data_IF_268784713129
#
_entry.id   IF_268784713129
#
_cell.length_a   1.000
_cell.length_b   1.000
_cell.length_c   1.000
_cell.angle_alpha   90.00
_cell.angle_beta   90.00
_cell.angle_gamma   90.00
#
_symmetry.space_group_name_H-M   'P 1'
#
loop_
_entity.id
_entity.type
_entity.pdbx_description
1 polymer ?
#
# COMPACT_ATOMS: atom_id res chain seq x y z
N UNK A 1 -5.84 -24.08 -6.21
CA UNK A 1 -5.78 -22.01 -7.01
C UNK A 1 -5.03 -21.66 -5.97
N UNK A 2 -4.29 -20.78 -6.13
CA UNK A 2 -3.03 -19.75 -5.17
C UNK A 2 -3.85 -18.81 -4.70
N UNK A 3 -4.45 -18.74 -3.28
CA UNK A 3 -5.10 -17.50 -2.71
C UNK A 3 -5.06 -16.32 -3.61
N UNK A 4 -6.35 -15.28 -4.12
CA UNK A 4 -5.79 -14.08 -4.24
C UNK A 4 -6.24 -13.05 -3.71
N UNK A 5 -5.59 -12.19 -3.09
CA UNK A 5 -6.23 -11.26 -2.19
C UNK A 5 -7.30 -9.90 -2.60
N UNK A 6 -7.25 -9.83 -4.10
CA UNK A 6 -7.75 -9.02 -4.51
C UNK A 6 -9.51 -9.42 -4.89
N UNK A 7 -9.42 -10.84 -5.40
CA UNK A 7 -10.62 -11.66 -5.57
C UNK A 7 -10.95 -12.21 -4.15
N UNK A 8 -10.84 -12.54 -3.01
CA UNK A 8 -11.19 -12.52 -2.11
C UNK A 8 -11.79 -11.31 -1.02
N UNK A 9 -10.85 -10.10 -0.96
CA UNK A 9 -11.24 -9.11 -0.27
C UNK A 9 -11.33 -7.87 -1.47
N UNK A 10 -12.62 -8.38 -1.68
CA UNK A 10 -13.03 -7.37 -2.90
C UNK A 10 -13.24 -5.73 -2.59
N UNK A 11 -13.84 -6.08 -1.26
CA UNK A 11 -14.14 -4.41 -0.68
C UNK A 11 -12.89 -3.38 -0.14
N UNK A 12 -11.89 -4.30 -0.09
CA UNK A 12 -10.91 -3.32 0.29
C UNK A 12 -10.03 -3.46 -1.14
N UNK A 13 -9.97 -4.30 -2.04
CA UNK A 13 -8.99 -4.47 -3.61
C UNK A 13 -9.89 -3.96 -4.71
N UNK A 14 -11.24 -4.14 -4.85
CA UNK A 14 -12.07 -3.72 -5.98
C UNK A 14 -13.38 -2.57 -5.40
N UNK A 15 -13.00 -1.73 -5.06
CA UNK A 15 -14.43 -0.29 -5.11
C UNK A 15 -14.46 -0.24 -6.20
N UNK A 16 -15.91 0.18 -6.20
CA UNK A 16 -16.25 0.99 -6.99
C UNK A 16 -15.93 2.38 -7.88
N UNK A 17 -15.58 2.76 -8.65
CA UNK A 17 -15.31 4.10 -9.15
C UNK A 17 -16.21 5.24 -8.75
N UNK A 18 -16.78 5.11 -7.49
CA UNK A 18 -17.75 5.97 -6.93
C UNK A 18 -17.43 5.80 -5.20
N UNK A 19 -17.51 6.69 -4.90
CA UNK A 19 -16.77 7.30 -3.41
C UNK A 19 -18.04 6.25 -2.64
N UNK A 20 -16.90 5.40 -1.36
CA UNK A 20 -17.91 4.50 -0.35
C UNK A 20 -16.96 4.34 0.70
N UNK A 21 -17.78 4.51 1.80
CA UNK A 21 -17.10 4.71 3.43
C UNK A 21 -16.99 2.88 3.80
N UNK A 22 -15.73 2.95 4.12
CA UNK A 22 -15.30 1.22 4.77
C UNK A 22 -14.65 1.58 5.85
N UNK A 23 -14.63 0.46 6.94
CA UNK A 23 -13.83 0.17 7.81
C UNK A 23 -13.04 -0.50 7.69
N UNK A 24 -11.39 -0.34 7.73
CA UNK A 24 -10.30 -1.21 7.39
C UNK A 24 -9.72 -2.19 8.78
N UNK A 25 -9.58 -3.12 9.27
CA UNK A 25 -8.92 -3.76 10.04
C UNK A 25 -7.41 -3.64 9.98
N UNK A 26 -6.99 -3.82 11.43
CA UNK A 26 -5.70 -3.37 11.31
C UNK A 26 -5.04 -5.34 10.66
N UNK A 27 -3.84 -4.62 10.05
CA UNK A 27 -3.43 -5.56 9.53
C UNK A 27 -2.27 -5.68 9.46
N UNK A 28 -1.16 -6.32 8.78
CA UNK A 28 0.67 -7.05 8.83
C UNK A 28 0.78 -6.53 7.23
N UNK A 29 2.07 -5.61 7.47
CA UNK A 29 2.63 -5.61 6.06
C UNK A 29 4.49 -5.73 6.17
N UNK A 30 4.83 -6.05 5.34
CA UNK A 30 6.43 -5.65 4.96
C UNK A 30 6.32 -4.03 4.56
N UNK A 31 7.02 -3.24 5.32
CA UNK A 31 7.13 -1.64 4.92
C UNK A 31 8.63 -1.12 4.67
N UNK A 32 8.49 -0.18 3.23
CA UNK A 32 10.06 1.08 3.59
C UNK A 32 9.64 2.30 3.52
N UNK A 33 10.33 3.00 4.55
CA UNK A 33 9.73 4.65 4.55
C UNK A 33 11.32 5.26 3.59
N UNK A 34 10.48 6.13 2.88
CA UNK A 34 11.23 7.25 2.05
C UNK A 34 11.15 8.94 2.37
N UNK A 35 11.91 9.48 1.47
CA UNK A 35 11.67 10.45 0.82
C UNK A 35 11.58 10.78 -0.60
N UNK A 36 11.25 11.75 -1.33
CA UNK A 36 11.39 11.99 -2.48
C UNK A 36 10.45 11.44 -3.82
N UNK A 37 10.89 12.05 -5.02
CA UNK A 37 10.04 11.73 -6.54
C UNK A 37 9.70 10.89 -6.62
N UNK A 38 8.11 10.07 -6.33
CA UNK A 38 8.57 8.71 -7.32
C UNK A 38 8.88 8.34 -8.49
N UNK A 39 8.79 8.98 -9.31
CA UNK A 39 8.81 9.29 -10.68
C UNK A 39 10.42 9.39 -10.99
N UNK A 40 11.50 9.16 -10.10
CA UNK A 40 12.81 9.65 -10.55
C UNK A 40 13.05 8.57 -10.16
N UNK A 41 14.16 7.87 -11.31
CA UNK A 41 13.92 6.75 -12.35
C UNK A 41 15.66 6.03 -11.23
N UNK A 42 16.32 6.36 -10.43
CA UNK A 42 16.97 5.75 -9.50
C UNK A 42 16.59 6.11 -8.07
N UNK A 43 15.79 6.53 -7.32
CA UNK A 43 15.29 7.21 -6.70
C UNK A 43 14.85 6.59 -5.77
N UNK A 44 14.56 6.64 -4.03
CA UNK A 44 14.44 5.91 -2.96
C UNK A 44 12.97 5.33 -3.04
N UNK A 45 12.11 5.77 -4.06
CA UNK A 45 10.74 5.61 -3.89
C UNK A 45 10.45 3.82 -5.03
N UNK A 46 11.73 3.57 -6.17
CA UNK A 46 12.11 2.61 -6.62
C UNK A 46 12.91 1.97 -6.16
N UNK A 47 13.81 2.27 -5.28
CA UNK A 47 14.34 1.29 -5.29
C UNK A 47 13.65 0.56 -3.61
N UNK A 48 12.66 0.94 -2.98
CA UNK A 48 12.12 0.44 -1.95
C UNK A 48 10.82 -0.77 -2.13
N UNK A 49 10.89 -0.31 -3.48
CA UNK A 49 10.11 -1.73 -4.45
C UNK A 49 10.67 -2.79 -4.89
N UNK A 50 11.98 -3.04 -4.71
CA UNK A 50 12.62 -4.03 -5.01
C UNK A 50 12.97 -4.85 -3.37
N UNK A 51 13.30 -4.08 -2.45
CA UNK A 51 13.45 -4.71 -1.21
C UNK A 51 12.04 -5.01 -0.90
N UNK A 52 10.73 -4.58 -0.84
CA UNK A 52 9.76 -4.85 -0.81
C UNK A 52 9.20 -6.45 -1.31
N UNK A 53 9.49 -6.50 -2.85
CA UNK A 53 9.34 -7.73 -3.51
C UNK A 53 10.48 -8.89 -3.22
N UNK A 54 11.29 -8.15 -3.14
CA UNK A 54 12.57 -9.24 -2.20
C UNK A 54 12.27 -9.80 -1.07
N UNK A 55 11.86 -9.35 -0.41
CA UNK A 55 11.16 -10.14 1.21
C UNK A 55 9.55 -10.89 0.67
N UNK A 56 8.88 -10.32 0.64
CA UNK A 56 7.50 -10.75 -0.12
C UNK A 56 7.72 -12.13 -0.77
N UNK A 57 8.48 -12.32 -1.67
CA UNK A 57 8.56 -13.64 -2.54
C UNK A 57 9.62 -14.60 -1.64
N UNK A 58 10.46 -13.95 -0.55
CA UNK A 58 11.07 -14.79 0.31
C UNK A 58 9.87 -15.44 1.21
N UNK A 59 9.04 -14.83 1.30
CA UNK A 59 8.35 -15.36 2.52
C UNK A 59 7.74 -16.61 1.61
N UNK A 60 6.64 -15.79 0.39
CA UNK A 60 5.78 -16.86 -0.55
C UNK A 60 6.87 -17.79 -0.89
N UNK A 61 8.02 -18.58 -0.87
CA UNK A 61 8.35 -19.13 -1.99
C UNK A 61 9.24 -20.06 -0.28
N UNK A 62 8.95 -19.76 1.15
CA UNK A 62 9.28 -20.92 2.13
C UNK A 62 9.24 -21.93 2.23
N UNK A 63 8.24 -22.38 1.48
CA UNK A 63 7.71 -23.66 1.50
C UNK A 63 8.15 -24.58 0.54
N UNK A 64 9.43 -24.48 -0.08
CA UNK A 64 10.12 -24.82 -1.25
C UNK A 64 11.35 -25.12 -0.35
N UNK A 65 11.76 -24.09 0.88
CA UNK A 65 13.00 -24.45 1.73
C UNK A 65 12.60 -25.24 2.39
N UNK A 66 13.93 -25.47 3.64
CA UNK A 66 13.50 -25.76 4.91
C UNK A 66 13.14 -25.01 5.74
N UNK A 67 12.70 -23.73 6.05
CA UNK A 67 11.58 -22.90 6.56
C UNK A 67 10.13 -23.26 6.46
N UNK A 68 9.41 -23.83 7.35
CA UNK A 68 8.06 -24.04 7.11
C UNK A 68 7.34 -22.80 7.99
N UNK A 69 6.58 -22.02 7.41
CA UNK A 69 5.61 -21.08 8.18
C UNK A 69 4.44 -21.57 8.58
N UNK A 70 3.96 -21.65 9.69
CA UNK A 70 2.70 -22.26 10.32
C UNK A 70 1.48 -21.57 9.45
N UNK A 71 0.06 -22.65 8.96
CA UNK A 71 -0.64 -22.23 8.70
C UNK A 71 -0.25 -21.56 7.12
N UNK A 72 0.70 -21.89 6.83
CA UNK A 72 0.87 -21.66 5.38
C UNK A 72 0.04 -21.89 3.91
N UNK A 73 -1.05 -21.16 2.76
CA UNK A 73 -0.70 -21.76 1.78
C UNK A 73 -0.52 -21.03 0.82
N UNK A 74 -0.79 -21.32 -0.58
CA UNK A 74 -0.16 -20.81 -1.46
C UNK A 74 -0.98 -19.73 -1.78
N UNK A 75 -0.33 -18.29 -2.13
CA UNK A 75 -1.16 -17.21 -2.67
C UNK A 75 0.01 -16.42 -3.52
N UNK A 76 -1.36 -15.53 -3.98
CA UNK A 76 -0.62 -14.30 -5.04
C UNK A 76 -0.22 -13.20 -3.92
N UNK A 77 1.00 -12.72 -4.12
CA UNK A 77 1.94 -11.42 -3.52
C UNK A 77 1.12 -10.52 -3.24
N UNK A 78 0.22 -9.80 -2.64
CA UNK A 78 -0.85 -8.94 -2.42
C UNK A 78 -0.42 -7.54 -3.25
N UNK A 79 -1.27 -6.91 -3.77
CA UNK A 79 -0.28 -5.42 -4.34
C UNK A 79 0.35 -4.94 -3.69
N UNK A 80 1.32 -3.69 -4.52
CA UNK A 80 1.89 -2.87 -4.06
C UNK A 80 1.19 -1.99 -3.54
N UNK A 81 1.40 -0.97 -2.01
CA UNK A 81 -0.09 -0.42 -1.70
C UNK A 81 1.32 0.97 -1.27
N UNK A 82 0.65 2.16 -1.18
CA UNK A 82 1.60 3.27 -0.39
C UNK A 82 0.88 4.25 0.29
N UNK A 83 1.65 4.35 1.64
CA UNK A 83 0.83 5.99 2.46
C UNK A 83 1.58 6.94 2.04
N UNK A 84 1.30 8.08 1.50
CA UNK A 84 1.96 9.14 1.38
C UNK A 84 1.57 10.61 2.24
N UNK A 85 2.07 11.41 2.31
CA UNK A 85 2.15 12.55 3.05
C UNK A 85 3.50 13.97 2.76
N UNK A 86 3.25 14.74 2.84
CA UNK A 86 3.89 16.22 2.55
C UNK A 86 3.99 17.14 4.05
N UNK A 87 4.73 17.61 4.94
CA UNK A 87 4.91 17.96 5.53
C UNK A 87 4.09 19.81 5.18
N UNK A 88 3.92 20.53 6.12
CA UNK A 88 2.73 21.72 6.39
C UNK A 88 1.60 21.08 4.60
N UNK A 89 1.22 20.35 4.78
CA UNK A 89 0.75 20.39 3.53
C UNK A 89 -0.82 19.31 3.76
N UNK A 90 -1.97 20.19 3.53
CA UNK A 90 -3.61 19.10 4.03
C UNK A 90 -3.17 18.10 2.91
N UNK A 91 -3.09 17.32 2.39
CA UNK A 91 -3.42 16.25 1.23
C UNK A 91 -1.95 16.46 0.70
N UNK A 92 -1.92 15.82 -0.52
CA UNK A 92 -0.78 15.79 -1.78
C UNK A 92 -0.85 17.26 -2.36
N UNK A 93 0.53 17.80 -2.69
CA UNK A 93 0.94 19.06 -3.43
C UNK A 93 1.63 18.38 -4.75
N UNK A 94 0.86 17.63 -6.12
CA UNK A 94 1.66 17.10 -7.13
C UNK A 94 2.57 17.53 -8.08
N UNK A 95 2.55 19.12 -6.93
CA UNK A 95 3.66 19.97 -8.22
C UNK A 95 5.02 19.56 -7.24
N UNK A 96 5.01 19.17 -6.28
CA UNK A 96 6.17 19.27 -5.26
C UNK A 96 6.38 17.99 -4.56
N UNK A 97 6.90 16.78 -5.77
CA UNK A 97 6.72 15.80 -5.95
C UNK A 97 8.25 14.92 -4.55
N UNK A 98 9.12 16.19 -4.73
CA UNK A 98 10.29 15.90 -4.14
C UNK A 98 10.02 16.03 -3.20
N UNK A 99 9.31 16.50 -2.35
CA UNK A 99 8.65 16.96 -0.95
C UNK A 99 7.76 15.94 -0.19
N UNK A 100 7.20 14.96 -1.27
CA UNK A 100 6.61 13.58 -1.07
C UNK A 100 7.69 12.38 -0.22
N UNK A 101 6.91 12.51 1.52
CA UNK A 101 7.68 10.98 2.11
C UNK A 101 6.22 10.27 1.80
N UNK A 102 6.90 9.13 2.01
CA UNK A 102 6.05 7.63 1.69
C UNK A 102 6.62 6.68 2.54
N UNK A 103 5.20 5.69 2.88
CA UNK A 103 5.93 4.25 3.36
C UNK A 103 5.15 3.35 2.00
N UNK A 104 6.19 2.85 1.68
CA UNK A 104 5.66 2.09 0.49
C UNK A 104 5.38 0.28 1.17
N UNK A 105 4.73 -0.41 0.70
CA UNK A 105 4.15 -1.60 1.88
C UNK A 105 3.30 -2.73 0.83
N UNK A 106 3.66 -3.73 1.34
CA UNK A 106 3.10 -4.59 0.89
C UNK A 106 2.48 -5.13 1.73
N UNK A 107 1.02 -6.15 2.15
CA UNK A 107 -0.11 -6.40 2.78
C UNK A 107 0.59 -8.26 2.96
N UNK A 108 0.94 -8.55 4.21
CA UNK A 108 1.61 -9.96 4.83
C UNK A 108 -0.11 -10.79 5.08
N UNK A 109 0.07 -11.51 4.58
CA UNK A 109 -0.74 -13.35 5.07
C UNK A 109 -0.59 -13.27 6.82
N UNK A 110 -1.86 -13.49 7.08
CA UNK A 110 -2.11 -12.82 8.51
C UNK A 110 -1.32 -14.58 9.31
N UNK A 111 -0.72 -15.26 8.82
CA UNK A 111 -0.27 -16.74 8.99
C UNK A 111 1.57 -15.78 9.51
N UNK A 112 1.87 -14.99 8.81
CA UNK A 112 3.04 -14.39 9.03
C UNK A 112 3.15 -13.88 10.22
N UNK A 113 4.43 -14.37 10.98
CA UNK A 113 4.43 -14.02 12.15
C UNK A 113 5.87 -12.75 12.13
N UNK A 114 6.29 -11.60 13.20
CA UNK A 114 7.45 -11.63 13.14
C UNK A 114 8.53 -12.00 12.84
N UNK A 115 8.43 -13.31 13.53
CA UNK A 115 9.60 -13.77 13.41
C UNK A 115 10.33 -14.39 11.98
N UNK A 116 8.88 -15.32 11.88
CA UNK A 116 8.93 -15.38 10.07
C UNK A 116 9.23 -14.15 9.12
N UNK A 117 9.30 -13.10 9.04
CA UNK A 117 9.65 -11.90 8.04
C UNK A 117 11.21 -11.85 8.77
N UNK A 118 11.98 -11.91 10.11
CA UNK A 118 12.88 -11.90 10.83
C UNK A 118 13.59 -12.75 10.01
N UNK A 119 13.13 -13.99 9.76
CA UNK A 119 13.35 -15.17 8.80
C UNK A 119 14.11 -14.48 7.72
N UNK A 120 12.71 -14.17 7.15
CA UNK A 120 12.80 -13.40 5.41
C UNK A 120 13.90 -12.59 5.46
N UNK A 121 14.18 -11.70 6.01
CA UNK A 121 15.10 -10.89 5.75
C UNK A 121 16.55 -11.14 5.59
N UNK A 122 16.99 -12.02 6.69
CA UNK A 122 17.98 -12.79 6.84
C UNK A 122 18.32 -13.86 5.76
N UNK A 123 17.49 -14.29 5.33
CA UNK A 123 17.40 -15.66 3.88
C UNK A 123 17.58 -14.65 3.04
N UNK A 124 16.72 -13.69 1.94
CA UNK A 124 16.83 -12.73 1.13
C UNK A 124 18.47 -12.36 1.62
N UNK A 125 18.85 -11.03 2.68
CA UNK A 125 20.14 -10.71 2.37
C UNK A 125 21.04 -11.51 2.29
N UNK A 126 21.39 -12.91 2.55
CA UNK A 126 22.05 -13.73 2.46
C UNK A 126 22.12 -14.43 1.03
N UNK A 127 21.03 -14.49 0.55
CA UNK A 127 20.57 -15.44 -0.94
C UNK A 127 20.87 -14.26 -2.18
N UNK A 128 20.47 -12.70 -2.11
CA UNK A 128 20.50 -11.83 -3.09
C UNK A 128 21.68 -11.00 -2.71
N UNK A 129 22.91 -11.19 -1.18
CA UNK A 129 24.05 -10.33 -1.28
C UNK A 129 23.21 -8.89 -1.44
N UNK A 130 22.51 -8.57 -0.67
CA UNK A 130 21.76 -7.44 -1.02
C UNK A 130 21.14 -6.85 0.56
N UNK A 131 21.19 -5.44 0.90
CA UNK A 131 20.94 -5.43 2.63
C UNK A 131 19.38 -5.17 2.12
N UNK A 132 18.67 -5.62 3.18
CA UNK A 132 17.28 -5.12 3.27
C UNK A 132 16.91 -4.90 5.00
N UNK A 133 17.93 -4.38 5.46
CA UNK A 133 17.50 -3.36 6.83
C UNK A 133 16.53 -2.46 7.28
N UNK A 134 16.58 -1.59 6.04
CA UNK A 134 15.51 -0.71 5.67
C UNK A 134 13.99 -1.28 5.36
N UNK A 135 13.48 -2.84 5.33
CA UNK A 135 12.51 -3.23 5.63
C UNK A 135 11.87 -3.28 6.64
N UNK A 136 10.98 -3.33 7.43
CA UNK A 136 10.32 -2.85 8.69
C UNK A 136 8.96 -3.91 8.68
N UNK A 137 8.47 -4.85 9.86
CA UNK A 137 7.46 -5.42 10.09
C UNK A 137 6.25 -4.36 10.14
N UNK A 138 5.22 -4.04 9.41
CA UNK A 138 4.34 -2.83 9.75
C UNK A 138 3.26 -3.28 9.73
N UNK A 139 2.47 -3.25 11.20
CA UNK A 139 1.28 -3.45 11.64
C UNK A 139 0.45 -1.91 11.75
N UNK A 140 -0.58 -1.98 11.01
CA UNK A 140 -1.02 -0.52 10.86
C UNK A 140 -2.56 -1.11 10.86
N UNK A 141 -2.98 0.08 11.27
CA UNK A 141 -4.69 0.31 11.77
C UNK A 141 -5.23 1.56 10.90
N UNK A 142 -5.49 0.99 9.91
CA UNK A 142 -6.18 2.03 8.93
C UNK A 142 -7.69 2.74 9.11
N UNK A 143 -8.33 1.82 9.95
CA UNK A 143 -9.85 2.23 10.54
C UNK A 143 -10.78 2.65 9.50
N UNK A 144 -11.56 3.81 10.20
CA UNK A 144 -12.73 4.07 9.35
C UNK A 144 -11.97 5.22 7.83
N UNK A 145 -12.87 4.87 6.89
CA UNK A 145 -12.19 5.75 5.37
C UNK A 145 -13.36 5.98 4.54
N UNK A 146 -13.12 7.00 3.76
CA UNK A 146 -13.73 6.92 2.52
C UNK A 146 -12.57 6.20 1.38
N UNK A 147 -13.23 5.90 0.72
CA UNK A 147 -12.72 4.86 -0.68
C UNK A 147 -12.96 5.46 -2.15
N UNK A 148 -12.32 5.40 -3.12
CA UNK A 148 -13.19 5.68 -4.36
C UNK A 148 -11.66 4.43 -5.27
N UNK A 149 -12.41 4.04 -6.38
CA UNK A 149 -11.45 3.20 -7.40
C UNK A 149 -11.15 4.50 -8.62
N UNK A 150 -9.70 5.13 -8.83
CA UNK A 150 -9.17 5.63 -9.58
C UNK A 150 -8.88 5.02 -10.90
N UNK A 151 -9.39 5.76 -11.83
CA UNK A 151 -8.69 5.17 -13.34
C UNK A 151 -8.30 6.21 -14.18
N UNK A 152 -6.84 6.40 -14.10
CA UNK A 152 -6.42 6.92 -15.05
C UNK A 152 -4.85 7.17 -14.68
N UNK A 153 -4.57 8.03 -15.11
CA UNK A 153 -2.76 9.11 -14.68
C UNK A 153 -2.99 9.37 -12.75
N UNK A 154 -2.16 9.07 -12.42
CA UNK A 154 -1.82 9.36 -11.36
C UNK A 154 -2.03 11.27 -11.09
N UNK A 155 -1.76 11.65 -12.23
CA UNK A 155 -1.48 13.21 -11.92
C UNK A 155 -3.53 13.51 -12.41
N UNK A 156 -4.11 12.97 -12.53
CA UNK A 156 -5.32 13.07 -12.78
C UNK A 156 -6.03 12.59 -11.41
N UNK A 157 -5.52 12.05 -10.28
CA UNK A 157 -6.39 11.76 -9.08
C UNK A 157 -6.77 12.27 -8.52
N UNK A 158 -6.30 14.08 -8.14
CA UNK A 158 -6.77 14.81 -7.67
C UNK A 158 -8.46 15.05 -8.01
N UNK A 159 -9.25 14.55 -9.12
CA UNK A 159 -10.54 14.87 -9.47
C UNK A 159 -11.47 13.68 -8.58
N UNK A 160 -10.55 12.50 -8.65
CA UNK A 160 -11.49 11.51 -7.30
C UNK A 160 -11.01 11.30 -5.98
N UNK A 161 -10.34 12.47 -5.69
CA UNK A 161 -9.64 12.99 -4.32
C UNK A 161 -10.99 14.20 -3.84
N UNK A 162 -10.99 14.71 -5.00
CA UNK A 162 -12.08 15.69 -4.80
C UNK A 162 -13.76 15.25 -4.45
N UNK A 163 -13.79 14.23 -5.47
CA UNK A 163 -15.25 13.49 -5.72
C UNK A 163 -15.33 12.46 -3.87
N UNK A 164 -14.26 12.06 -3.23
CA UNK A 164 -14.11 11.36 -2.33
C UNK A 164 -14.47 12.36 -1.02
N UNK A 165 -14.28 13.38 -1.24
CA UNK A 165 -14.46 14.68 0.34
C UNK A 165 -15.75 15.43 -0.10
N UNK A 166 -16.37 15.05 -1.21
CA UNK A 166 -17.87 16.15 -1.48
C UNK A 166 -18.71 14.59 -1.15
N UNK A 167 -18.29 13.61 -1.13
CA UNK A 167 -19.32 12.26 -0.55
C UNK A 167 -19.23 12.03 0.93
N UNK A 168 -18.02 12.14 1.40
CA UNK A 168 -17.49 12.00 3.26
C UNK A 168 -18.38 13.39 3.67
N UNK A 169 -18.17 14.61 3.25
CA UNK A 169 -19.09 15.75 3.63
C UNK A 169 -20.35 15.45 3.71
N UNK A 170 -20.67 15.25 2.53
CA UNK A 170 -22.40 14.77 2.68
C UNK A 170 -22.99 13.60 3.52
N UNK A 171 -22.41 12.83 3.69
CA UNK A 171 -22.76 12.03 4.49
C UNK A 171 -22.10 12.08 6.15
N UNK A 172 -21.86 13.77 7.11
CA UNK A 172 -21.64 13.84 7.77
C UNK A 172 -19.97 13.34 8.57
N UNK A 173 -19.30 13.49 7.61
CA UNK A 173 -17.73 12.96 7.77
C UNK A 173 -16.88 13.97 7.21
N UNK A 174 -15.78 14.41 8.15
CA UNK A 174 -14.28 15.00 7.93
C UNK A 174 -13.51 14.26 7.58
N UNK A 175 -12.00 14.77 6.92
CA UNK A 175 -11.17 13.91 7.01
C UNK A 175 -10.18 14.21 7.79
N UNK A 176 -9.71 12.74 8.52
CA UNK A 176 -8.52 12.58 9.68
C UNK A 176 -7.07 12.40 9.55
N UNK A 177 -6.69 12.77 8.45
CA UNK A 177 -5.24 12.39 8.25
C UNK A 177 -4.30 13.21 9.35
N UNK A 178 -3.55 12.67 9.70
CA UNK A 178 -2.90 12.76 10.93
C UNK A 178 -1.39 12.57 11.21
N UNK A 179 -0.70 12.33 11.56
CA UNK A 179 0.57 11.82 12.29
C UNK A 179 0.85 10.19 11.68
N UNK A 180 -0.49 9.66 12.01
CA UNK A 180 -0.31 8.14 11.92
C UNK A 180 -1.42 7.62 10.74
N UNK A 181 -2.06 8.40 10.17
CA UNK A 181 -3.36 8.17 9.55
C UNK A 181 -3.15 9.15 7.89
N UNK A 182 -2.49 8.27 6.93
CA UNK A 182 -2.07 9.20 5.99
C UNK A 182 -3.25 8.96 4.24
N UNK A 183 -2.82 9.48 3.56
CA UNK A 183 -3.19 9.65 2.41
C UNK A 183 -2.62 7.68 1.58
N UNK A 184 -3.92 7.13 0.98
CA UNK A 184 -3.34 5.57 0.76
C UNK A 184 -3.91 5.28 -0.95
N UNK A 185 -3.06 5.10 -0.97
CA UNK A 185 -2.76 4.29 -2.87
C UNK A 185 -2.81 2.63 -2.71
N UNK A 186 -3.38 1.92 -3.24
CA UNK A 186 -3.60 0.37 -3.44
C UNK A 186 -3.24 -0.19 -4.59
N UNK A 187 -1.65 -0.08 -5.19
CA UNK A 187 -1.73 -0.29 -7.19
C UNK A 187 -1.98 -1.51 -7.96
N UNK A 188 -3.18 -1.40 -8.63
CA UNK A 188 -3.77 -2.68 -9.26
C UNK A 188 -3.40 -3.25 -10.34
N UNK A 189 -2.73 -1.94 -10.87
CA UNK A 189 -1.88 -1.86 -12.44
C UNK A 189 -0.61 -1.62 -12.34
N UNK A 190 -0.11 -2.95 -13.17
CA UNK A 190 1.54 -2.61 -13.27
C UNK A 190 1.75 -0.94 -14.42
N UNK A 191 2.37 0.04 -14.34
CA UNK A 191 2.32 1.46 -15.09
C UNK A 191 3.10 0.73 -16.07
N UNK A 192 4.20 -0.29 -16.15
CA UNK A 192 5.03 -0.73 -17.64
C UNK A 192 4.14 -1.53 -18.82
N UNK A 193 3.14 -2.17 -17.96
CA UNK A 193 2.04 -3.16 -18.79
C UNK A 193 0.65 -2.17 -19.38
N UNK A 194 0.20 -1.68 -18.73
CA UNK A 194 -0.98 -0.98 -18.95
C UNK A 194 -1.07 0.38 -19.38
N UNK A 195 -2.09 0.86 -20.55
CA UNK A 195 -1.99 2.10 -21.17
C UNK A 195 -2.26 2.97 -19.69
N UNK A 196 -1.83 4.23 -19.48
CA UNK A 196 -1.49 5.15 -18.14
C UNK A 196 -3.32 5.10 -18.22
N UNK A 197 -4.13 5.61 -19.32
CA UNK A 197 -5.62 5.73 -18.98
C UNK A 197 -7.04 4.97 -18.54
N UNK A 198 -5.43 3.59 -18.32
CA UNK A 198 -6.39 2.09 -17.70
C UNK A 198 -5.81 1.74 -16.53
N UNK A 199 -5.00 2.56 -16.10
CA UNK A 199 -4.49 2.56 -14.76
C UNK A 199 -5.79 2.14 -13.49
N UNK A 200 -5.43 1.57 -12.69
CA UNK A 200 -6.25 1.03 -11.65
C UNK A 200 -5.41 1.57 -10.52
N UNK A 201 -6.19 2.36 -9.34
CA UNK A 201 -5.75 2.75 -8.17
C UNK A 201 -6.84 2.72 -7.21
N UNK A 202 -6.77 2.00 -5.81
CA UNK A 202 -7.40 2.05 -4.98
C UNK A 202 -7.00 3.48 -4.02
N UNK A 203 -7.76 4.68 -4.32
CA UNK A 203 -7.52 5.92 -3.13
C UNK A 203 -8.31 5.75 -1.84
N UNK A 204 -7.42 6.02 -0.49
CA UNK A 204 -8.50 5.71 0.50
C UNK A 204 -7.60 6.94 1.42
N UNK A 205 -9.03 7.75 2.18
CA UNK A 205 -8.70 8.84 3.09
C UNK A 205 -9.40 8.13 4.07
N UNK A 206 -8.23 8.37 5.51
CA UNK A 206 -9.23 8.87 6.94
C UNK A 206 -10.20 9.50 6.68
N UNK A 207 -11.02 9.55 7.80
CA UNK A 207 -12.34 10.09 8.27
C UNK A 207 -13.07 9.64 9.86
N UNK A 208 -13.56 11.05 10.09
CA UNK A 208 -14.10 10.48 11.26
C UNK A 208 -15.65 11.37 11.32
N UNK A 209 -16.61 11.01 12.04
CA UNK A 209 -17.91 11.69 11.98
C UNK A 209 -17.54 13.36 12.31
N UNK A 210 -18.49 14.10 11.99
CA UNK A 210 -18.01 15.03 12.02
C UNK A 210 -19.07 15.29 13.74
N UNK A 211 -18.37 16.57 14.77
CA UNK A 211 -19.36 16.10 15.75
C UNK A 211 -20.63 17.11 15.65
#
# INVERSE_FOLDING_TARGET
MAFDYKKEYKEFYMPKNKPGIIEIPKMNYIAVRGKGNPNEENGEYKSSIGLLYGIAFTIKMSYKGTHKIEGFFEYVVPPLEGLWWQENTQGLDYARKEDMHFISMIRLPDFVTKEDFEWAVQEATKKKMQDFSKVEFFPYDEGLCVQCMHIGSYDDEPATVDLMHDYMKANGYELDITDTRYHHEIYLSDPRKCDVSRLKTVVRHPIRKTE
#
